data_IF_979276906444
#
_entry.id   IF_979276906444
#
_cell.length_a   1.000
_cell.length_b   1.000
_cell.length_c   1.000
_cell.angle_alpha   90.00
_cell.angle_beta   90.00
_cell.angle_gamma   90.00
#
_symmetry.space_group_name_H-M   'P 1'
#
loop_
_entity.id
_entity.type
_entity.pdbx_description
1 polymer ?
#
# COMPACT_ATOMS: atom_id res chain seq x y z
N UNK A 1 -32.02 40.88 46.06
CA UNK A 1 -30.96 41.42 46.64
C UNK A 1 -29.48 40.98 46.46
N UNK A 2 -28.92 42.03 45.76
CA UNK A 2 -28.30 42.47 44.87
C UNK A 2 -27.02 43.43 45.28
N UNK A 3 -25.68 42.23 45.45
CA UNK A 3 -24.58 42.46 45.97
C UNK A 3 -23.59 43.03 45.21
N UNK A 4 -23.67 44.66 45.40
CA UNK A 4 -23.15 45.38 44.66
C UNK A 4 -21.35 45.34 45.68
N UNK A 5 -20.58 44.41 44.73
CA UNK A 5 -18.97 44.50 44.90
C UNK A 5 -18.35 46.14 44.99
N UNK A 6 -18.03 46.52 45.91
CA UNK A 6 -17.79 48.45 45.93
C UNK A 6 -16.36 48.15 45.73
N UNK A 7 -15.09 47.06 45.65
CA UNK A 7 -14.00 47.36 46.00
C UNK A 7 -13.14 46.62 44.65
N UNK A 8 -12.48 47.88 44.14
CA UNK A 8 -11.80 47.54 42.60
C UNK A 8 -10.56 46.46 42.65
N UNK A 9 -10.27 46.47 43.82
CA UNK A 9 -9.24 45.26 43.87
C UNK A 9 -9.69 43.87 43.55
N UNK A 10 -11.11 43.63 44.19
CA UNK A 10 -11.27 42.09 44.02
C UNK A 10 -11.79 42.07 42.91
N UNK A 11 -12.24 42.99 41.97
CA UNK A 11 -12.94 42.81 40.53
C UNK A 11 -11.68 42.22 39.40
N UNK A 12 -10.57 42.64 40.15
CA UNK A 12 -9.03 42.34 39.43
C UNK A 12 -8.87 41.00 39.86
N UNK A 13 -9.22 40.43 41.20
CA UNK A 13 -8.77 39.19 41.28
C UNK A 13 -9.58 37.97 40.61
N UNK A 14 -10.87 38.09 40.86
CA UNK A 14 -11.92 37.57 40.18
C UNK A 14 -11.52 37.58 38.52
N UNK A 15 -11.14 38.42 37.98
CA UNK A 15 -10.34 38.58 36.19
C UNK A 15 -9.09 37.96 35.79
N UNK A 16 -8.61 37.46 36.97
CA UNK A 16 -7.15 37.79 37.07
C UNK A 16 -7.27 35.60 37.17
N UNK A 17 -7.96 35.15 38.26
CA UNK A 17 -8.28 34.15 38.56
C UNK A 17 -8.92 33.13 37.22
N UNK A 18 -10.01 34.01 36.65
CA UNK A 18 -10.86 33.28 35.39
C UNK A 18 -9.84 32.84 34.23
N UNK A 19 -9.36 34.61 33.93
CA UNK A 19 -8.24 34.09 33.03
C UNK A 19 -7.11 32.91 33.31
N UNK A 20 -6.36 32.58 34.08
CA UNK A 20 -5.84 31.67 35.13
C UNK A 20 -6.40 30.22 34.81
N UNK A 21 -7.80 30.29 35.20
CA UNK A 21 -8.73 29.09 34.69
C UNK A 21 -9.10 28.80 33.36
N UNK A 22 -8.78 29.67 32.25
CA UNK A 22 -9.50 29.51 30.98
C UNK A 22 -8.19 29.10 30.42
N UNK A 23 -6.71 29.15 30.66
CA UNK A 23 -5.50 28.86 30.31
C UNK A 23 -5.39 27.14 30.84
N UNK A 24 -5.87 26.32 31.69
CA UNK A 24 -6.06 25.10 31.75
C UNK A 24 -6.66 24.47 30.50
N UNK A 25 -6.11 24.81 28.65
CA UNK A 25 -6.10 24.10 27.78
C UNK A 25 -5.92 23.00 28.06
N UNK A 26 -6.62 21.70 27.80
CA UNK A 26 -6.80 20.41 27.53
C UNK A 26 -5.19 20.44 26.80
N UNK A 27 -4.13 20.26 27.27
CA UNK A 27 -2.79 19.61 26.75
C UNK A 27 -3.52 17.94 26.13
N UNK A 28 -3.89 18.18 25.23
CA UNK A 28 -4.17 17.08 24.32
C UNK A 28 -2.97 16.44 24.24
N UNK A 29 -3.56 15.22 25.12
CA UNK A 29 -1.95 14.13 25.44
C UNK A 29 -1.80 13.68 24.19
N UNK A 30 -0.99 14.15 23.83
CA UNK A 30 -0.09 13.53 22.17
C UNK A 30 -0.77 12.17 21.88
N UNK A 31 -1.69 11.86 21.34
CA UNK A 31 -2.22 10.77 21.32
C UNK A 31 -1.08 9.87 20.88
N UNK A 32 -0.67 8.81 20.66
CA UNK A 32 0.18 7.45 20.20
C UNK A 32 -0.52 7.43 18.88
N UNK A 33 0.23 8.02 18.08
CA UNK A 33 0.02 7.31 16.65
C UNK A 33 -0.52 6.14 16.58
N UNK A 34 -1.99 5.59 16.39
CA UNK A 34 -2.32 4.72 15.84
C UNK A 34 -1.50 3.77 15.08
N UNK A 35 -1.13 2.06 15.40
CA UNK A 35 -0.28 1.63 14.64
C UNK A 35 -1.30 1.31 13.69
N UNK A 36 -0.69 0.29 12.38
CA UNK A 36 -1.67 0.57 11.53
C UNK A 36 -1.46 -0.59 10.63
N UNK A 37 -1.93 -1.39 9.29
CA UNK A 37 -1.89 -2.58 8.82
C UNK A 37 -2.57 -1.68 7.68
N UNK A 38 -1.30 -1.03 6.74
CA UNK A 38 -1.35 -0.78 5.27
C UNK A 38 -2.00 -1.58 4.41
N UNK A 39 -2.57 -1.73 3.46
CA UNK A 39 -2.56 -2.51 2.23
C UNK A 39 -2.39 -1.04 0.93
N UNK A 40 -1.54 -1.77 -0.10
CA UNK A 40 -1.26 -0.73 -1.00
C UNK A 40 -1.46 -1.58 -1.93
N UNK A 41 -2.66 -1.00 -2.80
CA UNK A 41 -2.77 -1.69 -4.00
C UNK A 41 -2.55 -0.92 -5.58
N UNK A 42 -2.07 -1.51 -6.56
CA UNK A 42 -1.52 -1.54 -7.55
C UNK A 42 -2.40 -0.62 -8.50
N UNK A 43 -3.97 -1.09 -8.40
CA UNK A 43 -5.02 -0.92 -8.99
C UNK A 43 -5.94 -0.23 -8.37
N UNK A 44 -7.42 0.56 -8.82
CA UNK A 44 -7.90 0.82 -7.96
C UNK A 44 -8.51 -0.48 -7.03
N UNK A 45 -9.13 -0.32 -5.31
CA UNK A 45 -9.61 -1.23 -5.28
C UNK A 45 -11.04 -1.65 -4.72
N UNK A 46 -11.52 -0.42 -5.73
CA UNK A 46 -13.03 -0.86 -5.80
C UNK A 46 -13.16 -1.89 -6.92
N UNK A 47 -12.56 -2.71 -7.23
CA UNK A 47 -13.08 -4.32 -8.27
C UNK A 47 -14.07 -4.70 -6.88
N UNK A 48 -14.47 -5.26 -7.26
CA UNK A 48 -15.71 -6.22 -6.47
C UNK A 48 -14.74 -7.37 -5.63
N UNK A 49 -14.11 -8.34 -6.55
CA UNK A 49 -12.51 -8.68 -5.94
C UNK A 49 -11.55 -8.39 -5.16
N UNK A 50 -11.03 -7.62 -5.38
CA UNK A 50 -10.00 -6.56 -4.11
C UNK A 50 -10.53 -6.27 -2.97
N UNK A 51 -11.89 -5.74 -3.18
CA UNK A 51 -12.91 -5.64 -2.23
C UNK A 51 -13.31 -6.39 -1.25
N UNK A 52 -13.60 -7.61 -2.11
CA UNK A 52 -14.04 -8.70 -0.90
C UNK A 52 -13.14 -9.68 -0.20
N UNK A 53 -11.72 -9.75 -0.83
CA UNK A 53 -10.56 -9.69 -0.25
C UNK A 53 -10.38 -9.00 0.90
N UNK A 54 -10.06 -7.69 1.00
CA UNK A 54 -9.73 -7.00 1.96
C UNK A 54 -10.30 -7.18 2.87
N UNK A 55 -11.89 -6.57 2.81
CA UNK A 55 -12.85 -7.29 3.71
C UNK A 55 -13.15 -7.71 4.78
N UNK A 56 -12.69 -9.46 3.80
CA UNK A 56 -12.50 -10.35 4.36
C UNK A 56 -11.26 -10.99 5.71
N UNK A 57 -10.45 -10.11 4.89
CA UNK A 57 -9.18 -10.13 5.93
C UNK A 57 -9.54 -9.47 6.96
N UNK A 58 -10.06 -7.72 7.24
CA UNK A 58 -10.69 -7.12 8.02
C UNK A 58 -11.39 -7.59 9.15
N UNK A 59 -12.70 -8.64 8.62
CA UNK A 59 -13.67 -8.83 9.23
C UNK A 59 -12.63 -10.37 10.03
N UNK A 60 -11.95 -10.97 9.50
CA UNK A 60 -11.13 -11.80 10.25
C UNK A 60 -9.83 -11.75 11.32
N UNK A 61 -9.36 -10.59 10.57
CA UNK A 61 -8.72 -10.01 11.54
C UNK A 61 -9.09 -9.33 13.01
N UNK A 62 -10.47 -8.70 12.93
CA UNK A 62 -10.64 -8.37 14.05
C UNK A 62 -11.56 -9.32 14.69
N UNK A 63 -12.03 -10.66 14.56
CA UNK A 63 -12.42 -11.68 15.15
C UNK A 63 -11.50 -12.05 15.97
N UNK A 64 -10.02 -12.49 15.51
CA UNK A 64 -8.73 -12.88 16.10
C UNK A 64 -8.67 -11.76 17.34
N UNK A 65 -8.89 -10.74 17.09
CA UNK A 65 -8.55 -9.65 18.03
C UNK A 65 -7.58 -8.30 17.99
N UNK A 66 -7.28 -8.51 16.62
CA UNK A 66 -6.87 -7.87 16.09
C UNK A 66 -6.90 -6.33 16.29
N UNK A 67 -5.97 -5.29 16.56
CA UNK A 67 -5.84 -4.66 17.75
C UNK A 67 -5.55 -3.38 16.58
N UNK A 68 -4.64 -3.58 15.29
CA UNK A 68 -4.31 -2.01 14.45
C UNK A 68 -5.59 -1.89 13.68
N UNK A 69 -5.37 -0.48 13.10
CA UNK A 69 -6.31 0.24 12.09
C UNK A 69 -5.70 -0.61 10.89
N UNK A 70 -6.69 -0.30 10.04
CA UNK A 70 -6.59 -0.88 8.54
C UNK A 70 -6.97 0.03 7.90
N UNK A 71 -5.76 0.72 6.81
CA UNK A 71 -5.91 1.85 6.11
C UNK A 71 -5.61 1.05 4.39
N UNK A 72 -6.31 1.41 3.81
CA UNK A 72 -6.15 0.80 2.02
C UNK A 72 -5.42 2.46 1.26
N UNK A 73 -4.35 2.29 0.52
CA UNK A 73 -4.04 3.24 -0.60
C UNK A 73 -3.52 2.63 -1.71
N UNK A 74 -3.75 3.32 -2.51
CA UNK A 74 -3.95 2.74 -4.25
C UNK A 74 -3.09 3.41 -4.95
N UNK A 75 -1.72 2.99 -5.73
CA UNK A 75 -1.17 3.43 -6.38
C UNK A 75 -1.48 4.18 -7.67
N UNK A 76 -3.19 3.90 -7.72
CA UNK A 76 -3.14 4.24 -9.28
C UNK A 76 -2.39 4.08 -10.39
N UNK A 77 -1.98 2.57 -10.34
CA UNK A 77 -0.78 2.20 -11.95
C UNK A 77 -2.02 2.11 -13.13
N UNK A 78 -1.49 2.64 -14.25
CA UNK A 78 -2.77 2.79 -15.40
C UNK A 78 -1.95 1.92 -16.58
N UNK A 79 -0.94 1.90 -16.71
CA UNK A 79 0.10 1.23 -17.91
C UNK A 79 1.57 1.55 -17.49
N UNK A 80 2.68 0.36 -17.98
CA UNK A 80 3.90 0.39 -18.41
C UNK A 80 4.97 1.59 -18.52
N UNK A 81 4.02 2.32 -19.31
CA UNK A 81 4.66 3.56 -19.63
C UNK A 81 5.08 4.65 -18.33
N UNK A 82 4.37 4.55 -17.51
CA UNK A 82 4.12 4.85 -16.57
C UNK A 82 5.43 4.24 -15.24
N UNK A 83 5.37 3.55 -15.38
CA UNK A 83 6.28 2.19 -14.58
C UNK A 83 7.97 2.92 -13.58
N UNK A 84 8.40 4.19 -14.42
CA UNK A 84 9.33 4.47 -13.49
C UNK A 84 8.50 5.88 -12.60
N UNK A 85 7.47 5.52 -12.50
CA UNK A 85 6.80 6.78 -11.11
C UNK A 85 6.11 6.11 -10.50
N UNK A 86 5.80 4.56 -10.64
CA UNK A 86 5.34 3.70 -9.55
C UNK A 86 6.23 3.65 -8.13
N UNK A 87 7.40 3.45 -8.35
CA UNK A 87 8.31 3.43 -6.82
C UNK A 87 8.29 4.80 -6.39
N UNK A 88 8.27 5.92 -6.98
CA UNK A 88 7.67 7.50 -6.57
C UNK A 88 7.01 7.31 -6.12
N UNK A 89 5.49 6.30 -6.47
CA UNK A 89 4.20 6.34 -5.90
C UNK A 89 3.81 5.46 -4.81
N UNK A 90 4.56 4.42 -4.72
CA UNK A 90 4.67 3.53 -3.49
C UNK A 90 5.77 4.68 -2.51
N UNK A 91 6.77 4.63 -2.68
CA UNK A 91 7.41 5.80 -1.88
C UNK A 91 6.76 6.70 -0.79
N UNK A 92 6.22 7.49 -1.56
CA UNK A 92 5.05 8.65 -1.27
C UNK A 92 3.93 8.01 -0.46
N UNK A 93 3.57 7.12 -0.68
CA UNK A 93 2.63 5.38 0.02
C UNK A 93 3.22 5.57 1.54
N UNK A 94 4.26 4.79 1.60
CA UNK A 94 4.87 4.69 2.33
C UNK A 94 5.27 5.59 3.54
N UNK A 95 5.82 6.80 2.89
CA UNK A 95 6.18 7.80 3.77
C UNK A 95 4.88 8.13 4.23
N UNK A 96 4.03 8.36 4.01
CA UNK A 96 2.75 8.64 4.85
C UNK A 96 2.33 8.38 5.59
N UNK A 97 2.85 7.10 5.66
CA UNK A 97 2.13 5.84 6.83
C UNK A 97 3.51 5.30 7.16
N UNK A 98 3.91 6.20 8.39
CA UNK A 98 5.48 5.19 9.25
C UNK A 98 4.77 5.00 10.31
N UNK A 99 3.92 4.77 10.97
CA UNK A 99 3.20 3.69 11.67
C UNK A 99 2.91 2.54 11.41
N UNK A 100 3.16 2.09 10.11
CA UNK A 100 2.89 0.72 9.40
C UNK A 100 3.69 -0.62 10.17
N UNK A 101 2.56 -1.42 10.94
CA UNK A 101 3.62 -2.64 11.09
C UNK A 101 3.53 -3.63 10.79
N UNK A 102 2.66 -3.98 9.69
CA UNK A 102 2.91 -4.34 8.28
C UNK A 102 2.21 -3.88 7.26
N UNK A 103 2.71 -3.54 6.00
CA UNK A 103 2.00 -3.69 4.52
C UNK A 103 1.88 -5.03 3.89
N UNK A 104 1.19 -4.47 3.69
CA UNK A 104 0.18 -5.64 2.89
C UNK A 104 0.02 -5.25 0.98
N UNK A 105 0.95 -5.77 0.07
CA UNK A 105 1.00 -5.51 -1.21
C UNK A 105 -0.10 -6.62 -2.08
N UNK A 106 -0.90 -5.81 -2.97
CA UNK A 106 -1.87 -6.32 -3.75
C UNK A 106 -1.46 -5.76 -5.25
N UNK A 107 -0.82 -7.00 -6.06
CA UNK A 107 -0.67 -6.76 -7.51
C UNK A 107 0.55 -6.89 -7.48
N UNK A 108 0.95 -6.73 -8.98
CA UNK A 108 2.49 -7.44 -9.42
C UNK A 108 3.27 -5.73 -9.29
N UNK A 109 2.47 -4.40 -9.53
CA UNK A 109 3.44 -3.56 -9.92
C UNK A 109 3.69 -2.59 -8.41
N UNK A 110 3.27 -2.90 -7.11
CA UNK A 110 3.33 -2.67 -6.27
C UNK A 110 3.98 -3.71 -5.70
N UNK A 111 4.50 -4.74 -5.74
CA UNK A 111 5.13 -5.68 -5.30
C UNK A 111 6.80 -5.49 -5.93
N UNK A 112 6.60 -5.33 -7.27
CA UNK A 112 7.81 -5.30 -8.19
C UNK A 112 8.55 -3.74 -7.40
N UNK A 113 7.79 -2.35 -7.46
CA UNK A 113 7.52 -1.20 -6.91
C UNK A 113 8.75 -1.36 -5.42
N UNK A 114 8.00 -2.13 -5.07
CA UNK A 114 8.85 -2.54 -3.35
C UNK A 114 10.06 -3.28 -3.45
N UNK A 115 10.51 -4.28 -4.35
CA UNK A 115 11.62 -4.78 -4.86
C UNK A 115 12.60 -4.46 -5.38
N UNK A 116 12.08 -2.70 -5.66
CA UNK A 116 13.40 -1.92 -6.30
C UNK A 116 13.58 -0.96 -5.34
N UNK A 117 13.05 -0.87 -4.13
CA UNK A 117 13.31 0.14 -2.67
C UNK A 117 14.77 -0.03 -2.70
N UNK A 118 15.50 1.08 -2.44
CA UNK A 118 17.01 0.56 -2.24
C UNK A 118 17.20 1.08 -0.44
N UNK A 119 16.31 2.19 -0.53
CA UNK A 119 16.33 2.67 1.21
C UNK A 119 15.96 1.26 2.07
N UNK A 120 17.11 1.26 3.11
CA UNK A 120 16.99 0.48 4.43
C UNK A 120 15.73 0.66 5.01
N UNK A 121 15.19 1.74 5.51
CA UNK A 121 13.74 1.67 6.12
C UNK A 121 12.69 1.06 5.69
N UNK A 122 12.80 0.90 4.11
CA UNK A 122 11.63 0.35 3.29
C UNK A 122 12.03 -1.38 3.50
N UNK A 123 13.49 -1.74 3.67
CA UNK A 123 13.68 -2.60 3.40
C UNK A 123 13.27 -3.88 4.96
N UNK A 124 13.19 -3.13 5.84
CA UNK A 124 13.13 -3.44 7.44
C UNK A 124 11.65 -3.69 7.61
N UNK A 125 10.69 -2.75 6.47
CA UNK A 125 9.26 -3.21 6.76
C UNK A 125 8.71 -4.47 6.53
N UNK A 126 8.17 -4.94 7.60
CA UNK A 126 6.94 -5.74 7.60
C UNK A 126 6.34 -6.45 6.63
N UNK A 127 6.20 -6.98 5.83
CA UNK A 127 5.52 -7.20 4.65
C UNK A 127 5.40 -8.58 3.87
N UNK A 128 3.73 -8.64 3.69
CA UNK A 128 3.22 -9.52 3.26
C UNK A 128 2.40 -9.15 1.33
N UNK A 129 2.64 -10.00 0.48
CA UNK A 129 2.25 -9.69 -1.05
C UNK A 129 1.32 -11.12 -1.26
N UNK A 130 0.37 -10.67 -1.71
CA UNK A 130 -0.10 -11.39 -2.56
C UNK A 130 -0.76 -10.79 -4.09
N UNK A 131 -1.44 -11.32 -4.85
CA UNK A 131 -2.08 -11.56 -6.20
C UNK A 131 -0.70 -10.59 -7.07
N UNK A 132 0.28 -11.37 -6.91
CA UNK A 132 1.45 -10.88 -7.69
C UNK A 132 2.00 -11.77 -8.24
N UNK A 133 3.01 -11.54 -10.06
CA UNK A 133 3.29 -12.72 -10.52
C UNK A 133 4.60 -12.72 -9.79
N UNK A 134 5.14 -14.13 -9.75
CA UNK A 134 6.89 -14.27 -9.23
C UNK A 134 7.60 -13.84 -10.55
N UNK A 135 7.61 -13.59 -11.29
CA UNK A 135 8.62 -13.20 -12.68
C UNK A 135 7.93 -11.50 -12.74
N UNK A 136 8.91 -10.35 -12.94
CA UNK A 136 8.29 -9.51 -12.98
C UNK A 136 9.26 -8.56 -14.22
N UNK A 137 9.48 -7.34 -14.29
CA UNK A 137 9.85 -6.67 -15.02
C UNK A 137 11.15 -5.78 -14.02
N UNK A 138 12.16 -5.54 -15.07
CA UNK A 138 12.94 -4.55 -14.60
C UNK A 138 12.56 -3.09 -14.69
N UNK A 139 12.31 -2.67 -13.90
CA UNK A 139 11.72 -0.76 -13.70
C UNK A 139 12.83 0.13 -13.91
N UNK A 140 12.46 0.74 -15.84
CA UNK A 140 13.24 1.36 -15.69
C UNK A 140 13.35 2.71 -15.08
N UNK A 141 14.42 2.86 -15.33
CA UNK A 141 14.75 4.63 -14.71
C UNK A 141 14.35 5.79 -15.25
N UNK A 142 15.02 5.70 -16.94
CA UNK A 142 13.94 6.34 -17.81
C UNK A 142 12.98 6.28 -18.30
N UNK A 143 12.45 7.16 -18.75
CA UNK A 143 11.04 7.06 -19.70
C UNK A 143 11.63 6.14 -21.29
N UNK A 144 10.02 5.44 -21.27
CA UNK A 144 10.71 4.30 -22.27
C UNK A 144 9.72 4.71 -23.34
N UNK A 145 10.21 4.63 -24.27
CA UNK A 145 8.88 4.06 -25.60
C UNK A 145 8.61 3.28 -25.72
N UNK A 146 7.20 2.86 -25.25
CA UNK A 146 6.99 1.35 -25.17
C UNK A 146 6.47 0.43 -26.69
N UNK A 147 6.79 1.88 -27.90
CA UNK A 147 6.74 0.85 -28.97
C UNK A 147 8.11 -0.01 -29.47
N UNK A 148 9.21 0.42 -28.13
CA UNK A 148 10.64 0.22 -28.79
C UNK A 148 10.79 -0.67 -27.35
N UNK A 149 10.21 -0.78 -26.54
CA UNK A 149 10.53 -1.40 -25.37
C UNK A 149 10.85 -2.83 -25.22
N UNK A 150 11.57 -3.42 -25.10
CA UNK A 150 11.97 -4.67 -24.59
C UNK A 150 12.17 -4.94 -23.36
N UNK A 151 11.03 -5.08 -22.32
CA UNK A 151 11.06 -5.61 -21.29
C UNK A 151 11.76 -6.30 -20.90
N UNK A 152 12.87 -6.40 -19.81
CA UNK A 152 13.44 -7.89 -19.51
C UNK A 152 13.23 -8.19 -18.36
N UNK A 153 12.79 -9.50 -18.25
CA UNK A 153 12.33 -10.24 -17.44
C UNK A 153 13.16 -10.36 -16.33
N UNK A 154 12.51 -10.32 -14.89
CA UNK A 154 13.24 -10.74 -14.09
C UNK A 154 12.85 -11.36 -12.76
N UNK A 155 13.69 -12.20 -12.09
CA UNK A 155 12.94 -13.29 -11.12
C UNK A 155 13.02 -12.71 -10.05
N UNK A 156 11.78 -12.29 -9.41
CA UNK A 156 11.72 -11.18 -8.19
C UNK A 156 11.87 -12.00 -7.06
N UNK A 157 12.03 -13.07 -7.13
CA UNK A 157 12.30 -14.03 -6.17
C UNK A 157 13.72 -14.07 -5.42
N UNK A 158 14.38 -14.06 -5.93
CA UNK A 158 16.14 -13.68 -6.06
C UNK A 158 16.24 -12.10 -4.86
N UNK A 159 15.34 -11.10 -5.15
CA UNK A 159 15.49 -9.50 -4.45
C UNK A 159 14.74 -9.51 -3.22
N UNK A 160 13.84 -10.76 -2.59
CA UNK A 160 13.28 -10.98 -1.47
C UNK A 160 14.38 -10.92 -0.30
N UNK A 161 15.32 -11.57 -0.57
CA UNK A 161 16.41 -11.62 0.69
C UNK A 161 16.95 -10.82 1.37
N UNK A 162 16.37 -9.44 0.71
CA UNK A 162 17.12 -8.13 1.27
C UNK A 162 16.01 -7.49 1.69
N UNK A 163 14.77 -7.80 1.89
CA UNK A 163 13.73 -7.43 2.49
C UNK A 163 13.03 -8.19 3.54
N UNK A 164 12.57 -7.36 4.73
CA UNK A 164 11.82 -8.36 5.40
C UNK A 164 10.19 -8.98 4.89
N UNK A 165 10.07 -10.01 4.19
CA UNK A 165 8.61 -10.73 3.55
C UNK A 165 9.05 -11.84 4.73
N UNK A 166 7.68 -11.37 5.04
CA UNK A 166 7.03 -11.97 6.09
C UNK A 166 6.23 -13.53 5.62
N UNK A 167 5.20 -13.40 4.26
CA UNK A 167 4.53 -14.36 3.67
C UNK A 167 4.35 -13.35 1.90
N UNK A 168 4.67 -14.23 0.60
CA UNK A 168 4.73 -14.09 -0.14
C UNK A 168 3.65 -15.28 -1.18
N UNK A 169 2.81 -14.61 -1.76
CA UNK A 169 1.87 -15.50 -2.62
C UNK A 169 1.58 -15.05 -3.65
N UNK A 170 2.66 -15.84 -4.53
CA UNK A 170 2.63 -15.41 -5.92
C UNK A 170 2.43 -16.52 -7.33
N UNK A 171 2.00 -16.11 -8.14
CA UNK A 171 1.64 -17.29 -9.20
C UNK A 171 2.31 -17.14 -10.39
N UNK A 172 2.73 -17.81 -10.82
CA UNK A 172 3.84 -18.06 -12.49
C UNK A 172 3.24 -18.56 -13.52
N UNK A 173 2.92 -17.81 -14.49
CA UNK A 173 2.61 -17.93 -16.26
C UNK A 173 3.69 -18.54 -16.64
N UNK A 174 3.07 -20.26 -17.14
CA UNK A 174 4.00 -20.65 -18.24
C UNK A 174 2.92 -20.76 -19.03
N UNK A 175 3.36 -19.96 -20.06
CA UNK A 175 2.75 -19.89 -21.34
C UNK A 175 2.83 -21.07 -21.70
N UNK A 176 4.05 -21.76 -22.30
CA UNK A 176 4.50 -22.72 -22.97
C UNK A 176 3.61 -24.33 -22.65
N UNK A 177 3.34 -24.35 -21.37
CA UNK A 177 2.26 -25.26 -20.56
C UNK A 177 0.79 -24.99 -21.03
N UNK A 178 0.71 -23.49 -20.83
CA UNK A 178 -1.20 -23.55 -21.13
C UNK A 178 -1.14 -23.56 -22.78
N UNK A 179 -0.26 -23.42 -23.33
CA UNK A 179 -0.17 -23.77 -25.23
C UNK A 179 -0.52 -25.13 -24.84
N UNK A 180 0.58 -25.96 -24.60
CA UNK A 180 0.65 -27.46 -24.68
C UNK A 180 -0.53 -27.94 -24.27
N UNK A 181 -1.27 -27.63 -23.15
CA UNK A 181 -2.83 -27.70 -22.56
C UNK A 181 -3.70 -27.68 -23.41
N UNK A 182 -3.93 -26.55 -24.39
CA UNK A 182 -4.95 -25.70 -25.11
C UNK A 182 -4.71 -27.19 -26.53
N UNK A 183 -3.57 -27.36 -26.68
CA UNK A 183 -3.35 -28.26 -27.82
C UNK A 183 -3.80 -29.35 -27.74
N UNK A 184 -3.63 -30.00 -26.07
CA UNK A 184 -4.42 -31.48 -25.83
C UNK A 184 -5.73 -31.68 -25.76
N UNK A 185 -6.37 -30.15 -25.70
CA UNK A 185 -7.76 -30.35 -25.92
C UNK A 185 -8.28 -29.94 -27.05
N UNK A 186 -7.41 -28.89 -28.22
CA UNK A 186 -7.78 -28.85 -29.70
C UNK A 186 -6.51 -29.23 -30.00
N UNK A 187 -6.67 -30.77 -30.81
CA UNK A 187 -5.29 -31.20 -31.72
C UNK A 187 -4.76 -29.92 -32.91
N UNK A 188 -5.89 -29.82 -33.35
CA UNK A 188 -6.19 -29.37 -34.67
C UNK A 188 -6.16 -27.55 -34.63
N UNK A 189 -5.86 -27.23 -33.95
CA UNK A 189 -5.53 -25.38 -33.54
C UNK A 189 -4.34 -25.17 -34.40
N UNK A 190 -4.81 -24.27 -35.28
CA UNK A 190 -3.98 -23.79 -35.96
C UNK A 190 -3.39 -22.08 -35.82
N UNK A 191 -4.66 -21.36 -34.95
CA UNK A 191 -4.38 -20.27 -34.64
C UNK A 191 -4.55 -20.24 -33.17
N UNK A 192 -3.67 -18.86 -32.47
CA UNK A 192 -3.81 -18.67 -31.24
C UNK A 192 -3.95 -16.83 -31.34
N UNK A 193 -4.83 -16.74 -31.03
CA UNK A 193 -5.09 -15.11 -30.05
C UNK A 193 -4.60 -14.35 -29.00
N UNK A 194 -3.69 -13.89 -28.85
CA UNK A 194 -3.33 -12.97 -27.06
C UNK A 194 -4.17 -11.82 -27.46
N UNK A 195 -5.13 -11.49 -26.27
CA UNK A 195 -5.73 -10.68 -25.88
C UNK A 195 -4.98 -9.83 -24.99
N UNK A 196 -4.13 -8.60 -24.84
CA UNK A 196 -3.72 -8.28 -23.86
C UNK A 196 -3.72 -6.51 -23.91
N UNK A 197 -3.79 -6.20 -22.64
CA UNK A 197 -3.82 -4.35 -22.30
C UNK A 197 -2.50 -4.32 -21.89
N UNK A 198 -2.13 -2.42 -21.74
CA UNK A 198 -0.59 -2.23 -21.28
C UNK A 198 -0.66 -2.41 -19.81
N UNK A 199 -0.68 -2.86 -19.42
CA UNK A 199 -1.03 -3.45 -17.64
C UNK A 199 0.48 -4.38 -17.88
N UNK A 200 1.29 -4.28 -16.58
CA UNK A 200 2.09 -5.04 -16.57
C UNK A 200 2.03 -6.58 -16.34
N UNK A 201 1.05 -7.10 -16.47
CA UNK A 201 0.46 -8.72 -16.36
C UNK A 201 0.53 -9.44 -17.93
#
# INVERSE_FOLDING_TARGET
MTLQLKNKKWRIVYVISFLLFSFTGNAAIPEKPEEEILFVTSYNSDTKYTYDNINTFVETYRQLGGKYSTIVENMNVTDLNQSRKWKKRLTNILDKHPNAKLVILLGGEAWSSFLHLEDEKYRQLPVFCAMASRNGIRIPEDSIDIRTYEPQSLDLTERMNKYNIIYCNTYEYDIDKDIEMMRSFYPDMEHLVFISDNTYN
#
